data_IF_086605813900
#
_entry.id   IF_086605813900
#
_cell.length_a   1.000
_cell.length_b   1.000
_cell.length_c   1.000
_cell.angle_alpha   90.00
_cell.angle_beta   90.00
_cell.angle_gamma   90.00
#
_symmetry.space_group_name_H-M   'P 1'
#
loop_
_entity.id
_entity.type
_entity.pdbx_description
1 polymer ?
#
# COMPACT_ATOMS: atom_id res chain seq x y z
N UNK A 1 -2.02 -8.41 -24.41
CA UNK A 1 -2.85 -8.50 -22.49
C UNK A 1 -4.13 -9.64 -23.29
N UNK A 2 -4.46 -10.11 -22.19
CA UNK A 2 -5.01 -11.35 -22.32
C UNK A 2 -6.32 -10.71 -21.71
N UNK A 3 -7.82 -10.72 -21.78
CA UNK A 3 -9.15 -10.94 -21.86
C UNK A 3 -9.86 -11.35 -20.68
N UNK A 4 -10.16 -11.87 -20.04
CA UNK A 4 -10.75 -12.88 -18.85
C UNK A 4 -12.22 -12.46 -18.73
N UNK A 5 -13.22 -12.42 -20.02
CA UNK A 5 -14.30 -12.15 -19.19
C UNK A 5 -15.67 -13.06 -20.23
N UNK A 6 -16.52 -13.70 -19.97
CA UNK A 6 -17.67 -14.15 -20.63
C UNK A 6 -18.55 -13.45 -21.00
N UNK A 7 -18.67 -12.26 -20.70
CA UNK A 7 -19.64 -11.06 -20.62
C UNK A 7 -18.94 -10.60 -22.65
N UNK A 8 -20.07 -10.87 -23.28
CA UNK A 8 -19.41 -10.17 -25.00
C UNK A 8 -19.75 -8.72 -24.73
N UNK A 9 -20.83 -8.23 -23.92
CA UNK A 9 -20.90 -7.01 -24.35
C UNK A 9 -19.41 -5.95 -23.22
N UNK A 10 -19.19 -6.55 -22.14
CA UNK A 10 -18.04 -6.08 -21.26
C UNK A 10 -16.61 -6.59 -22.42
N UNK A 11 -16.60 -7.59 -23.08
CA UNK A 11 -15.06 -7.62 -23.98
C UNK A 11 -15.15 -6.35 -24.82
N UNK A 12 -16.48 -6.42 -26.01
CA UNK A 12 -16.48 -5.22 -27.01
C UNK A 12 -16.42 -3.68 -26.55
N UNK A 13 -16.76 -3.15 -24.87
CA UNK A 13 -16.34 -2.04 -24.29
C UNK A 13 -14.52 -2.11 -23.90
N UNK A 14 -14.26 -2.95 -23.68
CA UNK A 14 -13.45 -3.13 -22.77
C UNK A 14 -12.04 -2.57 -24.25
N UNK A 15 -12.51 -3.58 -24.85
CA UNK A 15 -11.37 -3.56 -26.87
C UNK A 15 -11.75 -2.25 -27.03
N UNK A 16 -12.60 -1.52 -27.40
CA UNK A 16 -12.95 0.05 -27.92
C UNK A 16 -12.31 1.02 -26.94
N UNK A 17 -12.66 1.02 -25.32
CA UNK A 17 -11.72 2.10 -24.39
C UNK A 17 -10.54 2.15 -24.55
N UNK A 18 -9.75 0.69 -24.35
CA UNK A 18 -8.43 0.33 -24.81
C UNK A 18 -7.69 0.46 -25.98
N UNK A 19 -8.49 0.43 -27.26
CA UNK A 19 -7.64 0.92 -28.57
C UNK A 19 -7.13 1.89 -28.62
N UNK A 20 -7.57 3.06 -28.49
CA UNK A 20 -6.73 4.24 -28.66
C UNK A 20 -5.35 4.32 -27.64
N UNK A 21 -5.26 3.51 -26.61
CA UNK A 21 -4.27 3.26 -25.80
C UNK A 21 -2.79 2.96 -26.23
N UNK A 22 -3.28 1.89 -27.26
CA UNK A 22 -2.08 1.12 -28.23
C UNK A 22 -1.49 -0.23 -27.45
N UNK A 23 -2.77 -0.61 -26.62
CA UNK A 23 -3.16 -1.51 -26.08
C UNK A 23 -3.72 -2.79 -26.78
N UNK A 24 -2.90 -3.92 -27.04
CA UNK A 24 -3.89 -5.20 -27.65
C UNK A 24 -4.10 -6.10 -27.00
N UNK A 25 -5.87 -5.99 -26.95
CA UNK A 25 -6.58 -7.36 -26.46
C UNK A 25 -6.47 -8.52 -26.83
N UNK A 26 -6.16 -9.68 -26.43
CA UNK A 26 -6.66 -11.34 -27.18
C UNK A 26 -7.46 -12.07 -26.36
N UNK A 27 -8.00 -12.53 -26.18
CA UNK A 27 -9.19 -13.85 -25.79
C UNK A 27 -8.48 -15.05 -25.70
N UNK A 28 -7.27 -15.46 -26.58
CA UNK A 28 -6.83 -16.51 -26.78
C UNK A 28 -5.88 -16.95 -25.53
N UNK A 29 -6.96 -18.26 -24.85
CA UNK A 29 -5.88 -18.68 -24.00
C UNK A 29 -4.68 -19.15 -24.38
N UNK A 30 -3.39 -19.24 -23.61
CA UNK A 30 -2.46 -20.10 -24.15
C UNK A 30 -1.37 -19.02 -24.87
N UNK A 31 -1.84 -17.68 -25.22
CA UNK A 31 -0.86 -16.54 -26.11
C UNK A 31 0.21 -16.08 -25.01
N UNK A 32 1.22 -15.65 -24.77
CA UNK A 32 1.97 -14.58 -24.29
C UNK A 32 1.55 -13.67 -24.08
N UNK A 33 0.92 -13.14 -22.92
CA UNK A 33 0.64 -11.40 -22.67
C UNK A 33 1.30 -11.32 -21.48
N UNK A 34 1.52 -10.11 -21.68
CA UNK A 34 2.20 -9.18 -20.57
C UNK A 34 1.29 -8.69 -19.02
N UNK A 35 0.02 -9.11 -19.34
CA UNK A 35 -1.15 -8.81 -18.36
C UNK A 35 -2.38 -9.23 -18.81
N UNK A 36 -3.14 -9.70 -17.53
CA UNK A 36 -4.92 -10.48 -17.96
C UNK A 36 -5.62 -9.33 -17.40
N UNK A 37 -6.86 -8.89 -17.78
CA UNK A 37 -7.62 -8.29 -17.33
C UNK A 37 -8.64 -9.61 -17.23
N UNK A 38 -9.34 -9.13 -15.85
CA UNK A 38 -9.95 -10.18 -15.25
C UNK A 38 -11.45 -9.91 -14.86
N UNK A 39 -12.84 -9.61 -15.27
CA UNK A 39 -13.75 -9.52 -14.89
C UNK A 39 -14.28 -10.25 -14.00
N UNK A 40 -14.71 -9.71 -12.81
CA UNK A 40 -15.13 -10.61 -11.62
C UNK A 40 -16.50 -11.16 -11.90
N UNK A 41 -17.26 -10.44 -12.30
CA UNK A 41 -18.47 -10.77 -12.08
C UNK A 41 -18.76 -11.67 -12.99
N UNK A 42 -18.00 -12.04 -14.30
CA UNK A 42 -18.46 -12.82 -15.66
C UNK A 42 -17.48 -14.03 -15.82
N UNK A 43 -16.69 -13.58 -15.39
CA UNK A 43 -15.58 -15.10 -15.36
C UNK A 43 -14.73 -15.97 -13.87
N UNK A 44 -14.50 -16.73 -14.31
CA UNK A 44 -13.79 -17.37 -12.51
C UNK A 44 -12.41 -16.69 -12.74
N UNK A 45 -11.93 -16.66 -11.37
CA UNK A 45 -10.09 -16.43 -11.48
C UNK A 45 -9.21 -17.10 -11.96
N UNK A 46 -8.63 -16.19 -13.17
CA UNK A 46 -7.64 -16.71 -13.80
C UNK A 46 -6.42 -17.67 -13.03
N UNK A 47 -5.81 -18.86 -13.67
CA UNK A 47 -4.98 -19.47 -13.06
C UNK A 47 -3.79 -18.58 -12.28
N UNK A 48 -3.28 -18.26 -11.15
CA UNK A 48 -2.60 -17.16 -10.82
C UNK A 48 -1.21 -18.24 -10.24
N UNK A 49 -0.15 -18.21 -11.28
CA UNK A 49 1.12 -19.27 -10.78
C UNK A 49 1.91 -18.08 -10.51
N UNK A 50 2.78 -19.04 -9.92
CA UNK A 50 4.26 -18.29 -9.79
C UNK A 50 4.73 -18.14 -11.13
N UNK A 51 5.11 -16.72 -11.71
CA UNK A 51 6.21 -15.81 -12.73
C UNK A 51 4.95 -16.24 -13.80
N UNK A 52 3.50 -16.30 -13.54
CA UNK A 52 2.76 -15.74 -14.65
C UNK A 52 2.57 -14.54 -14.65
N UNK A 53 1.75 -14.22 -15.73
CA UNK A 53 1.23 -12.89 -16.54
C UNK A 53 0.29 -12.01 -14.97
N UNK A 54 1.12 -10.70 -14.56
CA UNK A 54 0.39 -9.96 -13.56
C UNK A 54 -1.12 -9.54 -14.22
N UNK A 55 -1.80 -9.86 -13.08
CA UNK A 55 -3.37 -10.09 -13.25
C UNK A 55 -4.22 -8.26 -12.92
N UNK A 56 -4.62 -8.06 -13.74
CA UNK A 56 -6.13 -6.55 -12.83
C UNK A 56 -7.09 -7.13 -13.23
N UNK A 57 -7.94 -6.87 -11.62
CA UNK A 57 -9.15 -7.59 -12.03
C UNK A 57 -9.80 -6.56 -11.82
N UNK A 58 -10.77 -6.52 -12.55
CA UNK A 58 -12.10 -5.26 -12.47
C UNK A 58 -13.45 -6.14 -11.36
N UNK A 59 -13.66 -5.44 -10.84
CA UNK A 59 -14.31 -5.48 -9.70
C UNK A 59 -15.76 -4.78 -9.46
N UNK A 60 -17.01 -4.95 -9.03
CA UNK A 60 -18.29 -4.63 -8.73
C UNK A 60 -17.95 -3.58 -7.15
N UNK A 61 -17.11 -3.91 -6.17
CA UNK A 61 -16.88 -2.91 -4.99
C UNK A 61 -15.65 -3.67 -4.46
N UNK A 62 -15.57 -2.86 -3.37
CA UNK A 62 -14.10 -3.32 -2.30
C UNK A 62 -13.99 -4.97 -2.14
N UNK A 63 -15.38 -5.37 -1.13
CA UNK A 63 -15.29 -6.82 -1.12
C UNK A 63 -14.53 -7.54 -2.08
N UNK A 64 -15.27 -7.83 -3.53
CA UNK A 64 -14.69 -8.01 -4.73
C UNK A 64 -13.52 -8.27 -4.77
N UNK A 65 -12.90 -6.94 -4.67
CA UNK A 65 -11.60 -6.20 -5.04
C UNK A 65 -10.49 -6.72 -3.86
N UNK A 66 -10.99 -6.94 -2.71
CA UNK A 66 -10.31 -7.93 -1.59
C UNK A 66 -9.61 -9.14 -2.01
N UNK A 67 -11.16 -9.78 -1.95
CA UNK A 67 -10.90 -11.27 -2.42
C UNK A 67 -10.02 -11.52 -3.91
N UNK A 68 -10.35 -10.33 -4.76
CA UNK A 68 -9.12 -11.06 -6.03
C UNK A 68 -7.77 -10.48 -5.58
N UNK A 69 -7.52 -9.22 -5.18
CA UNK A 69 -6.07 -9.33 -4.17
C UNK A 69 -5.67 -10.45 -3.38
N UNK A 70 -6.72 -11.04 -2.35
CA UNK A 70 -5.95 -11.97 -1.74
C UNK A 70 -5.37 -13.55 -2.54
N UNK A 71 -6.40 -13.38 -3.63
CA UNK A 71 -6.69 -14.54 -4.48
C UNK A 71 -4.99 -14.19 -5.37
N UNK A 72 -4.25 -13.00 -5.21
CA UNK A 72 -2.92 -12.89 -6.03
C UNK A 72 -2.79 -11.98 -7.02
N UNK A 73 -4.37 -10.99 -7.28
CA UNK A 73 -4.39 -10.09 -8.38
C UNK A 73 -3.46 -9.20 -7.86
N UNK A 74 -2.71 -8.58 -9.08
CA UNK A 74 -1.72 -7.49 -9.01
C UNK A 74 -2.48 -6.52 -8.91
N UNK A 75 -3.50 -6.34 -9.32
CA UNK A 75 -4.28 -5.23 -9.24
C UNK A 75 -5.84 -5.14 -8.89
N UNK A 76 -6.46 -4.01 -8.41
CA UNK A 76 -8.07 -4.05 -8.31
C UNK A 76 -8.57 -2.71 -8.83
N UNK A 77 -9.55 -2.53 -9.78
CA UNK A 77 -10.39 -1.38 -10.33
C UNK A 77 -11.25 -1.64 -10.33
N UNK A 78 -12.41 -0.92 -10.02
CA UNK A 78 -13.85 -0.78 -10.55
C UNK A 78 -14.01 -1.02 -12.12
N UNK A 79 -15.35 -1.77 -12.37
CA UNK A 79 -15.49 -2.07 -13.63
C UNK A 79 -15.91 -0.94 -14.61
N UNK A 80 -16.11 0.29 -13.55
CA UNK A 80 -16.83 1.33 -13.94
C UNK A 80 -15.26 3.08 -14.11
N UNK A 81 -14.50 2.24 -14.08
CA UNK A 81 -12.69 2.96 -14.43
C UNK A 81 -13.07 3.33 -15.60
N UNK A 82 -12.46 4.15 -16.28
CA UNK A 82 -12.13 4.90 -17.48
C UNK A 82 -10.90 4.53 -18.10
N UNK A 83 -10.67 4.68 -19.54
CA UNK A 83 -9.78 4.57 -20.41
C UNK A 83 -8.44 4.77 -19.86
N UNK A 84 -8.05 5.86 -19.06
CA UNK A 84 -7.50 6.79 -18.60
C UNK A 84 -6.45 5.35 -17.54
N UNK A 85 -7.71 5.57 -16.73
CA UNK A 85 -7.66 4.69 -15.32
C UNK A 85 -7.10 3.09 -15.81
N UNK A 86 -7.70 2.64 -16.47
CA UNK A 86 -7.35 1.27 -17.00
C UNK A 86 -6.18 1.38 -17.35
N UNK A 87 -5.80 1.89 -18.17
CA UNK A 87 -4.39 1.95 -19.35
C UNK A 87 -3.09 2.36 -17.96
N UNK A 88 -3.60 3.38 -16.99
CA UNK A 88 -2.44 3.33 -16.12
C UNK A 88 -2.08 2.33 -14.93
N UNK A 89 -3.40 1.76 -15.03
CA UNK A 89 -3.40 0.56 -14.10
C UNK A 89 -2.68 -0.77 -14.59
N UNK A 90 -2.88 -0.73 -15.48
CA UNK A 90 -2.16 -2.23 -16.80
C UNK A 90 -0.77 -1.85 -16.67
N UNK A 91 -0.34 -0.56 -17.11
CA UNK A 91 1.08 -0.27 -17.15
C UNK A 91 1.73 -0.34 -15.91
N UNK A 92 1.22 0.16 -14.98
CA UNK A 92 1.26 -0.20 -13.12
C UNK A 92 1.78 -1.37 -13.35
N UNK A 93 0.76 -2.49 -12.95
CA UNK A 93 1.09 -3.99 -12.83
C UNK A 93 1.91 -4.65 -13.60
N UNK A 94 1.87 -4.43 -15.16
CA UNK A 94 2.74 -4.86 -15.68
C UNK A 94 4.87 -4.27 -15.77
N UNK A 95 5.11 -3.64 -14.38
CA UNK A 95 6.33 -2.74 -14.22
C UNK A 95 6.29 -3.58 -12.18
N UNK A 96 5.33 -4.40 -12.19
CA UNK A 96 5.42 -5.10 -11.11
C UNK A 96 4.70 -4.34 -9.48
N UNK A 97 4.04 -3.12 -9.99
CA UNK A 97 3.31 -2.61 -8.85
C UNK A 97 2.02 -3.00 -8.61
N UNK A 98 1.79 -2.84 -7.48
CA UNK A 98 0.39 -3.28 -6.75
C UNK A 98 -0.72 -2.32 -7.48
N UNK A 99 -1.77 -2.11 -7.84
CA UNK A 99 -2.69 -1.43 -8.09
C UNK A 99 -3.98 -1.77 -7.14
N UNK A 100 -4.48 -0.40 -6.62
CA UNK A 100 -5.75 -0.07 -5.57
C UNK A 100 -6.19 0.92 -5.78
N UNK A 101 -7.50 0.71 -6.38
CA UNK A 101 -8.28 1.77 -6.38
C UNK A 101 -8.79 2.40 -5.06
N UNK A 102 -8.20 4.22 -5.60
CA UNK A 102 -8.32 4.71 -4.23
C UNK A 102 -10.09 5.07 -3.61
N UNK A 103 -10.77 4.42 -3.93
CA UNK A 103 -12.36 4.23 -3.07
C UNK A 103 -12.06 3.00 -2.29
N UNK A 104 -11.37 2.08 -2.71
CA UNK A 104 -11.01 0.95 -1.76
C UNK A 104 -10.51 0.90 -0.59
N UNK A 105 -10.27 2.08 0.67
CA UNK A 105 -9.97 3.07 1.32
C UNK A 105 -9.56 1.38 2.54
N UNK A 106 -10.38 0.24 2.50
CA UNK A 106 -10.01 -0.88 3.36
C UNK A 106 -8.72 -1.35 3.10
N UNK A 107 -8.99 -1.81 1.47
CA UNK A 107 -7.74 -2.57 0.45
C UNK A 107 -6.57 -1.67 0.81
N UNK A 108 -6.14 -0.89 1.10
CA UNK A 108 -4.96 -0.26 1.24
C UNK A 108 -4.40 -1.01 2.80
N UNK A 109 -2.96 -1.74 2.44
CA UNK A 109 -2.87 -2.42 3.15
C UNK A 109 -2.28 -1.03 3.85
N UNK A 110 -3.38 -1.87 5.44
CA UNK A 110 -3.25 -1.04 6.93
C UNK A 110 -1.73 -0.53 6.90
N UNK A 111 -1.23 0.46 7.21
CA UNK A 111 0.77 0.62 7.46
C UNK A 111 0.95 -0.71 8.38
N UNK A 112 1.87 -1.83 7.63
CA UNK A 112 1.74 -2.69 8.60
C UNK A 112 2.58 -2.67 10.09
N UNK A 113 1.37 -2.97 11.03
CA UNK A 113 1.90 -3.18 12.14
C UNK A 113 3.03 -3.02 12.41
N UNK A 114 3.88 -1.73 12.64
CA UNK A 114 5.59 -2.02 12.86
C UNK A 114 5.35 -2.57 13.79
N UNK A 115 6.35 -3.45 14.30
CA UNK A 115 6.17 -4.55 15.47
C UNK A 115 6.04 -3.60 16.34
N UNK A 116 5.28 -4.28 17.25
CA UNK A 116 5.15 -3.09 18.16
C UNK A 116 6.14 -2.42 19.09
N UNK A 117 6.61 -1.60 18.91
CA UNK A 117 7.94 -1.12 19.23
C UNK A 117 8.19 -1.27 20.53
N UNK A 118 8.94 -2.37 20.47
CA UNK A 118 9.27 -3.16 21.76
C UNK A 118 10.50 -2.47 22.40
N UNK A 119 10.89 -2.19 23.65
CA UNK A 119 11.88 -1.77 24.15
C UNK A 119 13.48 -1.66 23.41
N UNK A 120 13.69 -2.78 22.96
CA UNK A 120 14.84 -3.52 22.10
C UNK A 120 14.94 -2.83 20.56
N UNK A 121 13.57 -2.15 19.81
CA UNK A 121 13.59 -1.36 18.98
C UNK A 121 14.23 -0.16 19.45
N UNK A 122 15.04 0.25 20.20
CA UNK A 122 15.09 2.07 20.72
C UNK A 122 16.46 1.75 20.74
N UNK A 123 17.33 2.51 20.40
CA UNK A 123 19.05 2.58 20.83
C UNK A 123 18.94 3.20 21.80
N UNK A 124 20.23 2.81 22.89
CA UNK A 124 19.85 3.67 24.04
C UNK A 124 20.08 5.30 23.68
N UNK A 125 20.44 5.69 22.83
CA UNK A 125 20.54 7.22 22.49
C UNK A 125 18.96 7.86 22.45
N UNK A 126 18.26 6.95 21.60
CA UNK A 126 16.64 7.62 21.29
C UNK A 126 15.85 6.91 22.49
N UNK A 127 16.69 5.76 23.54
CA UNK A 127 15.75 5.94 25.24
C UNK A 127 15.98 7.23 25.84
N UNK A 128 17.57 7.71 25.85
CA UNK A 128 17.41 8.99 26.68
C UNK A 128 16.59 9.77 26.07
N UNK A 129 16.78 10.46 24.89
CA UNK A 129 15.51 11.58 23.95
C UNK A 129 14.13 11.34 24.56
N UNK A 130 13.40 9.74 24.35
CA UNK A 130 12.46 9.61 24.59
C UNK A 130 12.17 9.84 26.09
N UNK A 131 12.65 9.79 26.91
CA UNK A 131 12.61 9.89 28.47
C UNK A 131 12.75 11.30 28.77
N UNK A 132 13.39 12.29 27.81
CA UNK A 132 13.10 13.76 28.26
C UNK A 132 12.36 14.09 27.47
N UNK A 133 11.82 13.40 25.92
CA UNK A 133 10.71 13.97 25.11
C UNK A 133 9.44 13.84 26.31
N UNK A 134 9.43 12.73 27.04
CA UNK A 134 8.27 12.19 28.08
C UNK A 134 8.22 13.28 29.27
N UNK A 135 9.42 14.12 29.37
CA UNK A 135 8.95 15.25 30.53
C UNK A 135 9.03 16.49 30.21
N UNK A 136 8.39 16.35 28.54
CA UNK A 136 8.09 17.60 27.89
C UNK A 136 9.16 18.52 27.57
N UNK A 137 10.51 17.99 27.94
CA UNK A 137 11.99 18.88 26.81
C UNK A 137 11.62 19.29 25.64
N UNK A 138 11.79 20.65 25.09
CA UNK A 138 12.07 20.90 23.85
C UNK A 138 13.07 20.13 23.10
N UNK A 139 13.23 20.50 21.57
CA UNK A 139 14.51 19.63 20.81
C UNK A 139 15.49 20.52 21.45
N UNK A 140 15.31 21.89 21.79
CA UNK A 140 16.79 22.45 22.06
C UNK A 140 17.46 22.04 23.41
N UNK A 141 16.50 22.24 24.58
CA UNK A 141 16.56 21.88 25.97
C UNK A 141 16.86 20.56 25.99
N UNK A 142 16.34 18.98 24.84
CA UNK A 142 16.91 17.71 24.77
C UNK A 142 18.48 17.99 24.40
N UNK A 143 18.48 18.72 22.90
CA UNK A 143 20.14 18.90 22.66
C UNK A 143 21.00 19.41 23.66
N UNK A 144 20.66 20.67 24.57
CA UNK A 144 21.31 20.85 25.40
C UNK A 144 21.63 20.07 26.85
N UNK A 145 20.44 19.20 27.21
CA UNK A 145 21.08 18.13 28.30
C UNK A 145 21.10 16.93 27.83
N UNK A 146 21.83 16.47 26.25
CA UNK A 146 22.61 15.62 25.76
C UNK A 146 23.60 15.93 25.19
N UNK A 147 23.79 17.10 25.67
CA UNK A 147 25.50 17.86 24.70
C UNK A 147 25.77 17.49 23.02
N UNK A 148 24.52 17.72 22.62
CA UNK A 148 24.15 17.32 20.96
C UNK A 148 23.44 18.84 20.26
N UNK A 149 23.93 18.84 18.93
CA UNK A 149 23.12 19.97 18.03
C UNK A 149 21.69 20.06 18.09
N UNK A 150 20.98 20.90 18.32
CA UNK A 150 19.45 21.03 17.89
C UNK A 150 19.12 19.97 16.85
N UNK A 151 19.88 20.46 15.77
CA UNK A 151 19.35 19.70 14.30
C UNK A 151 19.66 17.72 15.09
N UNK A 152 20.38 17.56 15.81
CA UNK A 152 20.82 15.87 16.09
C UNK A 152 19.20 15.50 16.87
N UNK A 153 19.02 16.25 17.69
CA UNK A 153 17.49 16.21 18.22
C UNK A 153 16.61 16.23 17.82
N UNK A 154 16.23 17.13 16.99
CA UNK A 154 15.24 16.81 16.07
C UNK A 154 15.26 15.53 15.10
N UNK A 155 16.37 15.31 14.93
CA UNK A 155 16.61 13.89 14.38
C UNK A 155 16.26 12.91 15.27
N UNK A 156 16.43 12.57 15.95
CA UNK A 156 16.86 11.63 16.93
C UNK A 156 14.71 11.44 17.48
N UNK A 157 14.32 12.68 17.39
CA UNK A 157 13.18 12.65 17.68
C UNK A 157 11.83 12.29 16.57
N UNK A 158 12.59 12.66 15.55
CA UNK A 158 11.79 12.32 14.14
C UNK A 158 11.77 10.29 14.40
N UNK A 159 12.98 10.02 14.35
CA UNK A 159 13.42 8.66 14.82
C UNK A 159 12.18 7.99 15.17
N UNK A 160 12.14 8.43 16.58
CA UNK A 160 11.17 7.57 17.79
C UNK A 160 10.02 8.04 17.19
N UNK A 161 9.36 9.37 16.52
CA UNK A 161 8.26 8.76 16.30
C UNK A 161 7.99 8.11 14.77
N UNK A 162 8.64 7.86 14.35
CA UNK A 162 8.65 6.59 13.00
C UNK A 162 8.79 5.38 13.83
N UNK A 163 9.45 5.32 14.50
CA UNK A 163 9.78 4.24 15.52
C UNK A 163 7.98 3.81 15.77
N UNK A 164 7.51 4.50 16.75
CA UNK A 164 6.16 4.58 17.32
C UNK A 164 4.76 4.19 16.00
N UNK A 165 5.29 4.88 15.33
CA UNK A 165 4.47 4.69 14.37
C UNK A 165 2.96 5.92 14.66
N UNK A 166 3.75 7.20 14.44
CA UNK A 166 2.79 8.41 15.46
C UNK A 166 3.43 9.49 14.59
N UNK A 167 2.56 11.11 14.34
CA UNK A 167 3.07 12.02 13.94
C UNK A 167 3.36 13.46 14.45
N UNK A 168 3.01 13.11 15.81
CA UNK A 168 2.82 14.39 16.90
C UNK A 168 3.61 13.45 18.55
N UNK A 169 4.48 14.77 18.86
CA UNK A 169 5.03 14.45 20.01
C UNK A 169 4.35 14.05 20.95
N UNK A 170 3.08 14.45 21.44
CA UNK A 170 2.44 13.92 22.48
C UNK A 170 1.58 13.11 21.97
N UNK A 171 1.20 12.23 21.05
CA UNK A 171 1.41 10.53 20.59
C UNK A 171 2.08 10.05 20.81
N UNK A 172 3.43 10.45 20.45
CA UNK A 172 4.63 9.62 21.30
C UNK A 172 4.89 8.87 22.36
N UNK A 173 4.56 10.02 23.11
CA UNK A 173 4.89 10.13 25.12
C UNK A 173 3.42 9.19 25.19
N UNK A 174 2.46 9.37 24.65
CA UNK A 174 1.15 8.49 25.56
C UNK A 174 1.51 7.16 24.82
N UNK A 175 1.95 7.34 23.81
CA UNK A 175 2.02 5.57 22.78
C UNK A 175 3.44 4.98 24.40
N UNK A 176 4.20 5.41 23.95
CA UNK A 176 5.51 5.14 25.02
C UNK A 176 4.82 5.21 26.53
N UNK A 177 4.36 5.35 27.22
CA UNK A 177 4.18 5.67 28.25
C UNK A 177 3.09 3.86 28.40
N UNK A 178 2.03 4.18 27.53
CA UNK A 178 1.27 2.27 27.26
C UNK A 178 2.22 1.09 26.96
N UNK A 179 3.36 1.70 26.39
CA UNK A 179 3.93 0.18 26.23
C UNK A 179 4.93 0.31 27.20
N UNK A 180 4.78 0.73 28.35
CA UNK A 180 6.29 0.98 29.28
C UNK A 180 7.35 1.15 29.05
N UNK A 181 7.76 1.89 28.00
CA UNK A 181 9.08 2.48 27.82
C UNK A 181 9.46 3.91 28.56
N UNK A 182 8.42 4.90 28.60
CA UNK A 182 8.50 5.85 29.86
C UNK A 182 7.98 5.69 30.92
N UNK A 183 7.78 6.42 32.28
CA UNK A 183 6.89 6.83 33.22
C UNK A 183 6.48 7.92 33.16
N UNK A 184 5.33 8.71 33.22
CA UNK A 184 4.43 9.65 33.11
C UNK A 184 4.94 10.16 34.29
#
# INVERSE_FOLDING_TARGET
MLLASSDPLVRAGLAGLLAESGVTLTVEAGAPVDAVVWDTASAPPPALGPGGPPVLALVTGEQAGRAALSGGAAGAVLRTADAATLHAALLAISRGLVVIEHGFSSLRPAPEPRPAASAEAFTPREREVLALLARGLSNRDIADALEISAHTAKFHVNSILQKLGVERRTEAVVRAARLGLVTL
#
